data_IF_990060967822
#
_entry.id   IF_990060967822
#
_cell.length_a   1.000
_cell.length_b   1.000
_cell.length_c   1.000
_cell.angle_alpha   90.00
_cell.angle_beta   90.00
_cell.angle_gamma   90.00
#
_symmetry.space_group_name_H-M   'P 1'
#
loop_
_entity.id
_entity.type
_entity.pdbx_description
1 polymer ?
#
# COMPACT_ATOMS: atom_id res chain seq x y z
N UNK A 1 -6.62 -22.38 4.16
CA UNK A 1 -5.25 -22.29 3.92
C UNK A 1 -5.02 -21.35 3.34
N UNK A 2 -5.49 -19.89 3.81
CA UNK A 2 -5.86 -18.65 3.04
C UNK A 2 -4.67 -18.17 2.01
N UNK A 3 -4.57 -18.02 1.02
CA UNK A 3 -3.94 -17.70 0.05
C UNK A 3 -4.12 -15.86 0.18
N UNK A 4 -3.82 -14.84 0.84
CA UNK A 4 -4.07 -13.64 0.89
C UNK A 4 -4.11 -13.40 -0.71
N UNK A 5 -5.28 -12.37 -1.11
CA UNK A 5 -5.35 -12.27 -2.79
C UNK A 5 -4.61 -11.05 -2.58
N UNK A 6 -3.32 -11.03 -3.51
CA UNK A 6 -2.46 -9.65 -4.49
C UNK A 6 -3.60 -9.45 -5.27
N UNK A 7 -5.20 -8.79 -4.87
CA UNK A 7 -5.33 -7.85 -6.13
C UNK A 7 -4.64 -6.38 -5.67
N UNK A 8 -4.76 -6.37 -7.48
CA UNK A 8 -4.69 -4.85 -7.46
C UNK A 8 -3.06 -4.21 -7.48
N UNK A 9 -2.49 -4.84 -8.61
CA UNK A 9 -2.18 -3.89 -9.70
C UNK A 9 -2.91 -3.09 -10.16
N UNK A 10 -2.93 -1.42 -10.49
CA UNK A 10 -4.46 -0.69 -10.45
C UNK A 10 -3.75 -0.28 -12.01
N UNK A 11 -4.82 0.04 -12.42
CA UNK A 11 -5.51 1.02 -13.45
C UNK A 11 -5.55 2.36 -13.57
N UNK A 12 -4.65 3.12 -14.07
CA UNK A 12 -4.33 4.24 -14.38
C UNK A 12 -5.51 5.49 -14.53
N UNK A 13 -6.86 4.88 -14.09
CA UNK A 13 -8.08 5.96 -14.18
C UNK A 13 -8.61 5.92 -12.71
N UNK A 14 -8.15 5.79 -11.86
CA UNK A 14 -8.62 5.71 -10.63
C UNK A 14 -7.95 6.87 -9.86
N UNK A 15 -9.13 8.16 -9.85
CA UNK A 15 -8.46 9.29 -8.86
C UNK A 15 -8.31 9.11 -7.47
N UNK A 16 -9.00 7.83 -6.38
CA UNK A 16 -8.37 7.69 -5.42
C UNK A 16 -7.15 7.22 -5.29
N UNK A 17 -6.37 6.42 -6.21
CA UNK A 17 -5.59 6.27 -6.37
C UNK A 17 -4.36 7.08 -6.78
N UNK A 18 -4.56 8.23 -7.29
CA UNK A 18 -3.86 8.91 -7.64
C UNK A 18 -3.73 10.01 -6.87
N UNK A 19 -4.65 10.22 -5.73
CA UNK A 19 -4.59 11.31 -4.93
C UNK A 19 -3.80 10.29 -3.78
N UNK A 20 -3.86 8.80 -3.30
CA UNK A 20 -3.04 8.05 -2.51
C UNK A 20 -1.39 7.99 -2.52
N UNK A 21 -1.57 8.15 -4.32
CA UNK A 21 0.13 8.03 -4.02
C UNK A 21 0.44 9.63 -4.09
N UNK A 22 0.12 10.64 -4.78
CA UNK A 22 0.58 12.26 -4.43
C UNK A 22 0.80 12.17 -2.63
N UNK A 23 0.28 11.20 -1.77
CA UNK A 23 0.11 11.46 -0.43
C UNK A 23 1.41 10.93 -0.19
N UNK A 24 1.92 9.56 -0.57
CA UNK A 24 2.85 8.90 -0.80
C UNK A 24 4.41 9.24 -1.30
N UNK A 25 3.91 10.63 -2.15
CA UNK A 25 4.94 11.44 -2.90
C UNK A 25 6.27 11.45 -1.81
N UNK A 26 7.72 10.87 -1.94
CA UNK A 26 8.67 11.07 -1.44
C UNK A 26 8.38 10.74 0.13
N UNK A 27 7.40 9.65 0.53
CA UNK A 27 7.52 8.85 1.63
C UNK A 27 7.94 7.51 1.64
N UNK A 28 8.08 6.95 2.18
CA UNK A 28 8.75 5.83 2.28
C UNK A 28 7.36 4.60 2.32
N UNK A 29 6.25 5.06 3.34
CA UNK A 29 4.99 4.56 3.96
C UNK A 29 4.45 5.35 4.21
N UNK A 30 2.80 5.53 4.16
CA UNK A 30 1.50 6.25 4.42
C UNK A 30 0.73 5.55 5.68
N UNK A 31 1.05 5.99 6.52
CA UNK A 31 0.29 5.35 8.33
C UNK A 31 -1.01 5.84 8.47
N UNK A 32 -1.90 5.42 8.14
CA UNK A 32 -3.13 6.20 8.63
C UNK A 32 -4.29 5.65 9.67
N UNK A 33 -4.83 5.95 10.48
CA UNK A 33 -5.66 5.47 11.78
C UNK A 33 -6.32 6.70 12.29
N UNK A 34 -7.32 6.89 12.01
CA UNK A 34 -8.58 5.90 10.45
C UNK A 34 -8.23 5.89 9.13
N UNK A 35 -8.43 5.25 8.13
CA UNK A 35 -8.01 5.34 6.66
C UNK A 35 -8.80 6.50 6.42
N UNK A 36 -8.47 7.34 5.67
CA UNK A 36 -8.75 7.99 4.76
C UNK A 36 -9.49 7.26 3.78
N UNK A 37 -10.98 8.72 3.55
CA UNK A 37 -11.76 8.25 2.34
C UNK A 37 -10.86 7.25 1.12
N UNK A 38 -10.18 8.24 0.41
CA UNK A 38 -9.38 7.46 -0.33
C UNK A 38 -8.18 6.22 -0.23
N UNK A 39 -8.08 6.13 0.49
CA UNK A 39 -7.80 4.70 0.76
C UNK A 39 -8.28 3.67 0.81
N UNK A 40 -9.72 4.02 2.17
CA UNK A 40 -10.68 3.19 1.86
C UNK A 40 -11.44 2.62 0.56
N UNK A 41 -11.69 3.24 -0.40
CA UNK A 41 -12.34 3.53 -2.01
C UNK A 41 -10.98 2.50 -2.89
N UNK A 42 -10.18 2.48 -2.21
CA UNK A 42 -8.98 1.43 -2.73
C UNK A 42 -9.20 -0.24 -2.24
N UNK A 43 -10.25 -0.06 -1.11
CA UNK A 43 -10.34 -1.86 -0.33
C UNK A 43 -11.69 -1.87 -1.17
N UNK A 44 -11.62 -3.70 -0.85
CA UNK A 44 -12.70 -4.11 -0.75
C UNK A 44 -13.87 -3.68 0.38
N UNK A 45 -15.11 -3.71 0.52
CA UNK A 45 -15.64 -3.27 1.80
C UNK A 45 -16.08 -4.18 3.02
N UNK A 46 -15.05 -5.41 3.06
CA UNK A 46 -14.97 -6.16 4.12
C UNK A 46 -13.66 -5.63 4.51
N UNK A 47 -12.85 -5.56 3.98
CA UNK A 47 -11.53 -4.66 4.32
C UNK A 47 -11.90 -3.81 5.12
N UNK A 48 -12.62 -2.73 4.15
CA UNK A 48 -12.87 -1.33 5.08
C UNK A 48 -13.75 -1.36 6.28
N UNK A 49 -14.83 -2.43 6.61
CA UNK A 49 -14.93 -2.71 7.79
C UNK A 49 -14.82 -2.74 9.19
N UNK A 50 -13.28 -3.64 8.70
CA UNK A 50 -12.52 -4.12 9.62
C UNK A 50 -11.26 -3.30 10.05
N UNK A 51 -11.10 -2.49 9.16
CA UNK A 51 -9.96 -1.57 9.14
C UNK A 51 -10.11 -0.53 10.35
N UNK A 52 -9.21 -0.41 11.53
CA UNK A 52 -8.97 0.52 12.39
C UNK A 52 -7.62 1.31 12.22
N UNK A 53 -6.52 0.79 11.49
CA UNK A 53 -5.33 1.51 10.96
C UNK A 53 -5.21 0.50 9.44
N UNK A 54 -4.37 1.53 8.99
CA UNK A 54 -3.60 0.76 8.07
C UNK A 54 -2.01 1.48 7.53
N UNK A 55 -1.57 0.39 6.91
CA UNK A 55 0.03 0.72 6.17
C UNK A 55 -0.45 0.70 4.77
N UNK A 56 0.27 1.86 4.19
CA UNK A 56 0.18 1.83 2.79
C UNK A 56 1.23 2.27 1.94
N UNK A 57 1.96 1.74 0.98
CA UNK A 57 3.69 1.11 0.47
C UNK A 57 3.70 1.22 -0.56
N UNK A 58 4.57 2.20 -1.43
CA UNK A 58 4.86 2.28 -2.70
C UNK A 58 5.36 1.20 -3.55
N UNK A 59 5.24 0.64 -4.45
CA UNK A 59 5.70 -0.56 -4.76
C UNK A 59 6.56 0.22 -6.73
N UNK A 60 7.88 0.91 -6.66
CA UNK A 60 8.56 1.44 -7.35
C UNK A 60 8.96 0.85 -8.40
N UNK A 61 9.48 1.29 -8.90
CA UNK A 61 9.89 0.72 -10.21
C UNK A 61 11.81 1.32 -10.10
N UNK A 62 12.66 0.82 -11.24
CA UNK A 62 13.87 0.47 -11.34
C UNK A 62 14.24 2.16 -11.45
N UNK A 63 13.26 3.23 -12.20
CA UNK A 63 13.14 4.56 -11.91
C UNK A 63 13.12 5.55 -10.85
N UNK A 64 12.71 4.67 -9.68
CA UNK A 64 11.85 5.07 -8.69
C UNK A 64 10.63 5.66 -8.59
N UNK A 65 10.05 5.47 -10.33
CA UNK A 65 9.00 5.96 -10.40
C UNK A 65 7.93 4.81 -9.32
N UNK A 66 6.74 5.00 -8.75
CA UNK A 66 6.05 4.27 -8.47
C UNK A 66 5.31 3.32 -9.67
N UNK A 67 4.74 2.43 -9.75
CA UNK A 67 3.93 1.45 -10.75
C UNK A 67 2.59 1.02 -9.75
N UNK A 68 2.88 0.94 -8.90
CA UNK A 68 1.49 0.64 -7.88
C UNK A 68 1.68 0.88 -5.81
N UNK A 69 0.93 -0.17 -5.58
CA UNK A 69 1.25 -0.01 -3.97
C UNK A 69 0.35 -1.46 -3.22
N UNK A 70 0.68 -1.07 -1.99
CA UNK A 70 0.39 -2.58 -1.18
C UNK A 70 -0.77 -1.46 -0.10
N UNK A 71 -2.14 -2.11 0.45
CA UNK A 71 -2.86 -1.74 1.42
C UNK A 71 -2.20 -3.11 2.65
N UNK A 72 -2.05 -2.65 3.77
CA UNK A 72 -2.06 -3.53 4.70
C UNK A 72 -3.03 -3.16 5.83
N UNK A 73 -3.77 -3.54 5.94
CA UNK A 73 -4.82 -2.74 7.19
C UNK A 73 -4.77 -4.06 8.71
N UNK A 74 -5.57 -3.15 9.38
CA UNK A 74 -4.96 -3.90 11.09
C UNK A 74 -6.68 -3.50 11.57
N UNK A 75 -7.29 -4.46 12.42
CA UNK A 75 -8.35 -3.96 13.45
C UNK A 75 -7.36 -3.20 14.59
N UNK A 76 -6.42 -3.14 14.69
CA UNK A 76 -6.03 -2.54 16.04
C UNK A 76 -5.46 -0.85 15.43
N UNK A 77 -6.31 0.44 16.45
CA UNK A 77 -5.41 1.58 15.43
C UNK A 77 -4.26 1.63 15.87
N UNK A 78 -3.38 1.47 16.96
CA UNK A 78 -2.49 1.40 17.13
C UNK A 78 -1.57 0.31 17.07
N UNK A 79 -1.57 -0.14 15.60
CA UNK A 79 -0.56 -1.71 15.40
C UNK A 79 0.29 -1.04 14.63
N UNK A 80 0.07 0.12 13.58
CA UNK A 80 1.48 0.89 13.01
C UNK A 80 1.79 1.69 13.63
N UNK A 81 2.93 1.43 13.70
CA UNK A 81 3.72 2.80 14.16
C UNK A 81 4.89 3.11 13.27
N UNK A 82 5.31 4.34 13.60
CA UNK A 82 6.54 5.17 13.38
C UNK A 82 7.70 4.20 13.17
N UNK A 83 8.67 3.84 12.36
CA UNK A 83 10.35 3.73 12.62
C UNK A 83 10.28 2.01 12.98
N UNK A 84 9.07 1.22 13.87
CA UNK A 84 9.57 -0.01 13.94
C UNK A 84 8.86 -1.17 13.21
N UNK A 85 7.28 -0.77 12.96
CA UNK A 85 6.37 -1.32 12.04
C UNK A 85 6.93 -0.94 10.31
N UNK A 86 7.14 -0.37 10.43
CA UNK A 86 7.93 0.42 9.00
C UNK A 86 8.68 -0.09 8.10
N UNK A 87 10.14 -0.46 8.69
CA UNK A 87 11.09 -1.04 8.44
C UNK A 87 10.95 -2.31 7.61
N UNK A 88 10.25 -3.46 8.57
CA UNK A 88 9.98 -4.42 7.45
C UNK A 88 8.82 -4.50 6.46
N UNK A 89 8.12 -3.61 6.75
CA UNK A 89 7.15 -3.16 5.40
C UNK A 89 8.21 -2.48 4.27
N UNK A 90 8.54 -2.08 4.59
CA UNK A 90 9.90 -1.59 3.50
C UNK A 90 10.98 -2.27 2.75
N UNK A 91 11.29 -3.05 3.71
CA UNK A 91 11.83 -4.10 2.86
C UNK A 91 10.73 -5.35 2.25
N UNK A 92 9.60 -5.24 2.06
CA UNK A 92 8.38 -6.34 1.75
C UNK A 92 8.62 -5.00 0.62
N UNK A 93 8.22 -3.80 0.79
CA UNK A 93 7.52 -3.01 -0.91
C UNK A 93 8.93 -3.42 -1.66
N UNK A 94 10.17 -3.17 -1.47
CA UNK A 94 11.13 -3.16 -1.83
C UNK A 94 11.50 -4.83 -2.55
N UNK A 95 11.56 -5.90 -1.71
CA UNK A 95 11.21 -7.15 -2.57
C UNK A 95 10.13 -7.58 -3.53
N UNK A 96 9.13 -6.98 -3.27
CA UNK A 96 8.09 -6.38 -4.65
C UNK A 96 8.05 -5.91 -5.66
N UNK A 97 8.65 -4.84 -5.50
CA UNK A 97 9.33 -3.74 -6.52
C UNK A 97 10.60 -4.45 -7.58
N UNK A 98 11.57 -5.12 -6.85
CA UNK A 98 12.33 -6.03 -6.95
C UNK A 98 11.90 -7.07 -8.33
N UNK A 99 10.69 -7.77 -7.75
CA UNK A 99 10.49 -8.82 -8.31
C UNK A 99 9.87 -8.27 -9.83
N UNK A 100 8.89 -7.35 -9.47
CA UNK A 100 7.90 -6.52 -10.74
C UNK A 100 8.80 -6.42 -11.84
N UNK A 101 10.00 -5.91 -11.49
CA UNK A 101 11.19 -5.26 -12.37
C UNK A 101 11.82 -6.77 -13.01
N UNK A 102 11.81 -7.61 -12.53
CA UNK A 102 12.47 -9.05 -12.87
C UNK A 102 11.47 -9.61 -14.17
N UNK A 103 10.05 -9.55 -13.71
CA UNK A 103 9.19 -10.24 -14.47
C UNK A 103 8.75 -8.95 -15.74
N UNK A 104 9.50 -7.90 -15.48
CA UNK A 104 9.25 -6.99 -17.22
C UNK A 104 7.41 -6.46 -16.77
N UNK A 105 7.63 -6.11 -15.62
CA UNK A 105 5.88 -5.34 -15.67
C UNK A 105 5.71 -4.19 -15.67
N UNK A 106 6.98 -3.84 -15.37
CA UNK A 106 7.71 -2.00 -15.06
C UNK A 106 8.21 -1.49 -16.14
#
# INVERSE_FOLDING_TARGET
>A
KDALPINALVSEDNESAALVMRRLAGKVCLLEAPLSKETADLLDPDSVAQAASCAVLPITARSDEPIGWIILVSRDPGHYRPDMDTVLLEGLAGLIGATCIRLEMS
#
